data_IF_950471685480
#
_entry.id   IF_950471685480
#
_cell.length_a   1.000
_cell.length_b   1.000
_cell.length_c   1.000
_cell.angle_alpha   90.00
_cell.angle_beta   90.00
_cell.angle_gamma   90.00
#
_symmetry.space_group_name_H-M   'P 1'
#
loop_
_entity.id
_entity.type
_entity.pdbx_description
1 polymer ?
#
# COMPACT_ATOMS: atom_id res chain seq x y z
N UNK A 1 0.36 8.05 12.82
CA UNK A 1 -0.08 6.57 12.48
C UNK A 1 0.78 5.30 12.32
N UNK A 2 1.04 4.46 12.96
CA UNK A 2 1.70 3.37 13.01
C UNK A 2 1.94 2.51 11.65
N UNK A 3 3.16 2.14 11.14
CA UNK A 3 2.84 0.68 10.22
C UNK A 3 3.14 -0.01 11.13
N UNK A 4 2.27 -0.97 11.22
CA UNK A 4 2.24 -2.92 11.17
C UNK A 4 2.92 -3.63 9.94
N UNK A 5 3.72 -4.10 11.17
CA UNK A 5 3.88 -5.70 9.94
C UNK A 5 2.60 -6.59 9.62
N UNK A 6 2.79 -6.70 8.58
CA UNK A 6 1.73 -8.06 7.97
C UNK A 6 1.27 -8.96 9.07
N UNK A 7 2.35 -9.50 9.75
CA UNK A 7 2.02 -10.31 10.94
C UNK A 7 1.26 -10.09 11.99
N UNK A 8 1.39 -8.69 12.45
CA UNK A 8 0.79 -8.04 13.24
C UNK A 8 -0.80 -7.82 12.86
N UNK A 9 -1.45 -7.19 11.55
CA UNK A 9 -2.36 -7.55 11.19
C UNK A 9 -3.09 -8.78 10.89
N UNK A 10 -2.43 -10.07 10.35
CA UNK A 10 -3.38 -11.22 10.23
C UNK A 10 -3.13 -11.68 11.37
N UNK A 11 -2.68 -11.54 12.67
CA UNK A 11 -3.13 -12.22 13.72
C UNK A 11 -4.13 -11.72 14.51
N UNK A 12 -4.17 -10.24 14.85
CA UNK A 12 -5.50 -9.63 15.14
C UNK A 12 -6.51 -9.77 13.87
N UNK A 13 -6.47 -10.48 12.75
CA UNK A 13 -7.28 -10.95 12.27
C UNK A 13 -7.77 -12.09 12.63
N UNK A 14 -7.17 -12.73 12.59
CA UNK A 14 -7.15 -14.25 13.32
C UNK A 14 -8.04 -14.03 14.92
N UNK A 15 -7.29 -13.50 15.74
CA UNK A 15 -7.83 -13.83 16.65
C UNK A 15 -8.99 -12.59 17.24
N UNK A 16 -9.73 -12.23 15.83
CA UNK A 16 -10.95 -11.67 15.62
C UNK A 16 -12.07 -12.54 15.54
N UNK A 17 -11.99 -13.74 14.48
CA UNK A 17 -12.47 -14.88 14.31
C UNK A 17 -12.81 -14.85 12.94
N UNK A 18 -12.05 -14.37 12.27
CA UNK A 18 -11.66 -14.29 10.87
C UNK A 18 -10.56 -15.21 10.28
N UNK A 19 -10.79 -16.02 9.12
CA UNK A 19 -10.16 -17.18 8.59
C UNK A 19 -8.98 -15.47 7.33
N UNK A 20 -7.93 -16.36 7.18
CA UNK A 20 -7.33 -15.55 6.32
C UNK A 20 -7.90 -16.30 4.66
N UNK A 21 -8.12 -15.63 3.99
CA UNK A 21 -8.27 -16.51 2.67
C UNK A 21 -7.24 -15.80 1.58
N UNK A 22 -7.04 -14.57 1.21
CA UNK A 22 -5.61 -14.15 0.43
C UNK A 22 -4.64 -12.81 1.31
N UNK A 23 -3.75 -13.04 1.07
CA UNK A 23 -2.76 -11.69 1.19
C UNK A 23 -1.96 -11.38 -0.11
N UNK A 24 -2.21 -10.34 -0.41
CA UNK A 24 -1.31 -9.66 -1.85
C UNK A 24 -0.72 -8.77 -1.18
N UNK A 25 0.87 -8.69 -1.39
CA UNK A 25 1.71 -7.76 -1.38
C UNK A 25 1.86 -6.89 -2.43
N UNK A 26 1.27 -5.67 -2.51
CA UNK A 26 1.31 -4.59 -3.91
C UNK A 26 1.93 -3.85 -3.53
N UNK A 27 3.46 -4.27 -2.81
CA UNK A 27 4.78 -3.28 -3.04
C UNK A 27 5.72 -2.81 -4.43
N UNK A 28 5.58 -3.52 -5.15
CA UNK A 28 6.00 -3.25 -6.34
C UNK A 28 5.20 -1.92 -7.38
N UNK A 29 3.40 -2.10 -7.46
CA UNK A 29 2.48 -1.52 -7.52
C UNK A 29 2.65 0.14 -7.09
N UNK A 30 3.14 -0.16 -5.34
CA UNK A 30 3.08 1.36 -4.59
C UNK A 30 4.29 2.13 -5.07
N UNK A 31 5.70 0.99 -5.19
CA UNK A 31 6.71 1.87 -5.70
C UNK A 31 6.65 2.71 -7.12
N UNK A 32 5.66 2.17 -7.77
CA UNK A 32 5.48 2.69 -9.12
C UNK A 32 4.87 3.85 -9.04
N UNK A 33 3.63 3.53 -8.28
CA UNK A 33 2.32 4.99 -7.76
C UNK A 33 3.45 6.23 -7.55
N UNK A 34 4.63 5.41 -6.27
CA UNK A 34 4.46 7.12 -5.65
C UNK A 34 5.47 7.62 -6.92
N UNK A 35 6.70 7.01 -7.81
CA UNK A 35 7.37 8.16 -8.41
C UNK A 35 6.54 7.93 -9.71
N UNK A 36 5.47 8.18 -9.75
CA UNK A 36 4.47 9.32 -11.13
C UNK A 36 4.18 9.97 -10.33
N UNK A 37 3.93 9.86 -9.04
CA UNK A 37 3.22 11.03 -8.25
C UNK A 37 4.47 11.88 -8.07
N UNK A 38 5.71 11.71 -8.07
CA UNK A 38 7.10 12.53 -7.88
C UNK A 38 6.82 13.42 -9.44
N UNK A 39 7.41 12.67 -10.69
CA UNK A 39 7.05 13.03 -11.65
C UNK A 39 6.20 14.21 -12.00
N UNK A 40 4.92 13.59 -11.21
CA UNK A 40 3.95 14.72 -12.03
C UNK A 40 3.83 15.86 -11.15
N UNK A 41 4.05 15.73 -9.74
CA UNK A 41 4.44 17.13 -9.18
C UNK A 41 5.39 17.66 -9.35
N UNK A 42 6.63 17.10 -9.70
CA UNK A 42 7.81 17.94 -10.00
C UNK A 42 7.41 18.56 -11.63
N UNK A 43 6.56 18.29 -12.53
CA UNK A 43 6.16 19.07 -13.39
C UNK A 43 5.37 20.30 -13.71
N UNK A 44 4.55 20.28 -12.21
CA UNK A 44 3.49 21.10 -11.94
C UNK A 44 4.29 22.41 -10.47
N UNK A 45 5.56 21.83 -9.98
CA UNK A 45 5.74 22.60 -9.20
C UNK A 45 5.35 24.05 -8.37
N UNK A 46 5.73 24.28 -9.86
CA UNK A 46 5.50 26.17 -8.62
C UNK A 46 3.97 26.07 -9.38
N UNK A 47 2.86 25.50 -9.13
CA UNK A 47 1.55 25.88 -9.32
C UNK A 47 1.37 24.84 -7.92
N UNK A 48 1.79 23.73 -7.66
CA UNK A 48 1.56 23.38 -6.21
C UNK A 48 2.59 24.35 -4.91
N UNK A 49 3.55 25.15 -5.00
CA UNK A 49 4.06 25.75 -4.40
C UNK A 49 2.91 27.06 -3.74
N UNK A 50 2.69 27.59 -5.15
CA UNK A 50 1.43 28.64 -4.90
C UNK A 50 0.31 28.33 -3.74
N UNK A 51 0.20 27.21 -4.33
CA UNK A 51 -1.46 26.88 -3.59
C UNK A 51 -1.16 26.44 -1.85
N UNK A 52 -0.15 25.31 -1.97
CA UNK A 52 0.30 24.94 -0.47
C UNK A 52 1.36 25.55 0.43
N UNK A 53 1.95 26.75 -0.09
CA UNK A 53 3.58 26.86 0.61
C UNK A 53 4.70 25.81 0.15
N UNK A 54 6.28 26.45 -0.08
CA UNK A 54 6.84 25.78 -0.15
C UNK A 54 7.09 25.16 0.99
N UNK A 55 6.93 24.99 2.32
CA UNK A 55 7.43 24.17 3.42
C UNK A 55 6.63 23.25 3.13
N UNK A 56 5.09 23.38 2.74
CA UNK A 56 4.23 22.00 2.70
C UNK A 56 5.01 21.12 1.16
N UNK A 57 5.09 22.48 0.44
CA UNK A 57 5.73 21.25 -0.72
C UNK A 57 6.81 20.24 -0.68
N UNK A 58 8.03 20.92 0.33
CA UNK A 58 8.77 20.47 0.61
C UNK A 58 8.51 19.18 1.58
N UNK A 59 8.14 19.51 2.54
CA UNK A 59 7.48 18.11 3.53
C UNK A 59 6.54 16.54 2.06
N UNK A 60 5.92 17.36 1.61
CA UNK A 60 5.47 16.89 0.37
C UNK A 60 5.87 15.83 -0.31
N UNK A 61 7.18 16.76 -0.78
CA UNK A 61 8.21 15.75 -1.99
C UNK A 61 8.66 15.04 -1.40
N UNK A 62 9.17 15.47 0.05
CA UNK A 62 10.25 14.15 0.76
C UNK A 62 9.38 13.27 1.09
N UNK A 63 8.60 13.46 1.60
CA UNK A 63 7.76 12.28 1.78
C UNK A 63 7.23 11.07 0.59
N UNK A 64 6.96 11.25 -0.25
CA UNK A 64 6.36 10.63 -1.36
C UNK A 64 7.83 10.54 -2.10
N UNK A 65 9.26 11.08 -2.00
CA UNK A 65 9.87 10.12 -2.39
C UNK A 65 11.02 9.27 -1.75
N UNK A 66 11.04 9.54 -0.21
CA UNK A 66 11.60 8.48 1.03
C UNK A 66 10.85 7.47 0.88
N UNK A 67 8.96 8.06 0.78
CA UNK A 67 8.88 6.34 0.71
C UNK A 67 8.72 5.56 -0.73
N UNK A 68 8.67 6.15 -2.07
CA UNK A 68 8.92 5.09 -3.05
C UNK A 68 10.38 4.64 -2.89
N UNK A 69 11.26 5.13 -2.44
CA UNK A 69 12.68 4.41 -2.00
C UNK A 69 12.22 3.15 -1.02
N UNK A 70 11.73 3.22 -0.26
CA UNK A 70 11.37 2.67 0.96
C UNK A 70 10.49 1.28 0.33
N UNK A 71 9.27 1.42 0.11
CA UNK A 71 8.69 0.16 -1.13
C UNK A 71 9.90 -0.23 -2.14
N UNK A 72 10.77 0.32 -2.90
CA UNK A 72 11.39 -0.31 -4.05
C UNK A 72 12.64 -0.93 -2.92
N UNK A 73 13.06 -0.41 -1.90
CA UNK A 73 14.54 -1.31 -0.59
C UNK A 73 13.46 -2.29 -0.17
N UNK A 74 12.54 -3.07 -0.41
CA UNK A 74 11.35 -3.81 0.79
C UNK A 74 11.49 -3.36 2.00
N UNK A 75 11.72 -1.73 2.52
CA UNK A 75 11.20 -1.55 4.02
C UNK A 75 10.18 -0.94 3.78
N UNK A 76 9.15 -0.90 3.20
CA UNK A 76 7.74 -0.56 2.86
C UNK A 76 7.08 -1.66 2.01
N UNK A 77 5.42 -1.98 2.55
CA UNK A 77 5.14 -2.46 2.14
C UNK A 77 3.63 -2.49 2.53
N UNK A 78 2.38 -2.55 1.57
CA UNK A 78 1.35 -2.47 1.63
C UNK A 78 0.74 -3.76 0.69
N UNK A 79 -0.33 -4.13 2.00
CA UNK A 79 -1.09 -5.36 1.38
C UNK A 79 -2.23 -5.49 1.28
N UNK A 80 -3.25 -6.14 0.39
CA UNK A 80 -4.46 -6.21 0.39
C UNK A 80 -4.63 -7.51 0.91
N UNK A 81 -4.81 -7.83 2.43
CA UNK A 81 -5.43 -8.34 3.08
C UNK A 81 -7.24 -8.83 2.65
N UNK A 82 -7.39 -10.06 2.52
CA UNK A 82 -8.66 -11.07 2.60
C UNK A 82 -9.13 -12.03 3.61
N UNK A 83 -10.09 -11.38 4.06
CA UNK A 83 -10.84 -12.74 5.33
C UNK A 83 -12.06 -12.74 5.24
N UNK A 84 -12.57 -13.59 5.84
CA UNK A 84 -14.10 -14.10 6.08
C UNK A 84 -14.13 -14.91 7.34
N UNK A 85 -15.85 -14.63 8.36
CA UNK A 85 -15.66 -14.62 9.64
C UNK A 85 -15.95 -16.76 9.37
N UNK A 86 -14.89 -17.60 10.83
CA UNK A 86 -15.09 -18.39 11.00
C UNK A 86 -16.49 -19.46 10.55
N UNK A 87 -17.40 -19.16 11.53
CA UNK A 87 -18.78 -19.36 11.85
C UNK A 87 -19.37 -19.80 10.19
N UNK A 88 -19.56 -19.24 9.08
CA UNK A 88 -19.61 -19.35 8.09
C UNK A 88 -18.94 -20.77 7.10
N UNK A 89 -19.19 -21.79 7.40
CA UNK A 89 -18.55 -22.93 6.41
C UNK A 89 -19.02 -22.81 5.25
N UNK A 90 -19.17 -22.20 4.13
CA UNK A 90 -19.05 -22.46 2.81
C UNK A 90 -17.51 -22.86 2.38
N UNK A 91 -17.53 -23.66 1.06
CA UNK A 91 -15.77 -23.61 1.21
C UNK A 91 -15.57 -22.39 0.64
N UNK A 92 -14.57 -21.55 0.77
CA UNK A 92 -14.03 -20.31 -0.45
C UNK A 92 -13.92 -20.86 -2.13
N UNK A 93 -14.60 -20.01 -2.84
CA UNK A 93 -14.24 -20.62 -3.93
C UNK A 93 -12.72 -20.69 -4.55
N UNK A 94 -12.28 -21.65 -5.01
CA UNK A 94 -10.97 -21.80 -5.31
C UNK A 94 -10.02 -20.68 -5.39
N UNK A 95 -8.55 -20.18 -4.94
CA UNK A 95 -7.97 -18.96 -4.87
C UNK A 95 -8.09 -19.08 -6.79
N UNK A 96 -8.56 -17.69 -7.11
CA UNK A 96 -8.69 -17.26 -8.60
C UNK A 96 -6.86 -16.98 -8.74
N UNK A 97 -6.60 -17.87 -9.98
CA UNK A 97 -5.26 -17.62 -10.45
C UNK A 97 -5.84 -15.96 -11.20
N UNK A 98 -4.95 -14.82 -10.49
CA UNK A 98 -5.07 -13.75 -11.42
C UNK A 98 -3.98 -13.96 -11.98
N UNK A 99 -4.66 -13.60 -13.63
CA UNK A 99 -3.82 -13.51 -14.77
C UNK A 99 -3.37 -11.69 -14.72
N UNK A 100 -1.85 -11.49 -14.66
CA UNK A 100 -1.58 -10.29 -14.64
C UNK A 100 -1.06 -9.85 -15.83
N UNK A 101 -1.98 -9.28 -16.97
CA UNK A 101 -1.74 -8.82 -18.65
C UNK A 101 -0.14 -7.92 -18.50
N UNK A 102 0.92 -9.00 -18.84
CA UNK A 102 2.23 -8.44 -19.31
C UNK A 102 1.85 -7.16 -19.95
#
# INVERSE_FOLDING_TARGET
>A
GELHTQGIVINAIEDAGFELVDDESLRPHYAETLRRWVINHDSDREAAIAEIGPERERVWRLHNYGAALGFERSRLSVHQVIARPVEEYEPAPPLRVRSYPV
#
